data_IF_255731544159
#
_entry.id   IF_255731544159
#
_cell.length_a   1.000
_cell.length_b   1.000
_cell.length_c   1.000
_cell.angle_alpha   90.00
_cell.angle_beta   90.00
_cell.angle_gamma   90.00
#
_symmetry.space_group_name_H-M   'P 1'
#
loop_
_entity.id
_entity.type
_entity.pdbx_description
1 polymer ?
#
# COMPACT_ATOMS: atom_id res chain seq x y z
N UNK A 1 15.39 -74.68 -10.51
CA UNK A 1 16.45 -73.71 -11.21
C UNK A 1 15.62 -72.20 -11.43
N UNK A 2 15.05 -72.05 -11.27
CA UNK A 2 14.53 -70.57 -12.22
C UNK A 2 15.80 -69.63 -12.73
N UNK A 3 15.62 -69.53 -14.24
CA UNK A 3 17.01 -68.59 -15.40
C UNK A 3 16.30 -67.72 -15.05
N UNK A 4 16.27 -66.78 -14.21
CA UNK A 4 16.55 -64.81 -13.99
C UNK A 4 16.74 -64.33 -16.12
N UNK A 5 16.04 -64.41 -16.67
CA UNK A 5 16.26 -63.53 -18.27
C UNK A 5 16.38 -62.13 -18.37
N UNK A 6 18.51 -61.96 -18.02
CA UNK A 6 18.06 -60.26 -17.94
C UNK A 6 18.08 -59.73 -19.44
N UNK A 7 16.83 -58.73 -18.92
CA UNK A 7 16.35 -57.71 -19.96
C UNK A 7 17.78 -57.37 -20.65
N UNK A 8 18.01 -57.25 -21.98
CA UNK A 8 18.99 -56.39 -22.41
C UNK A 8 18.30 -55.14 -23.03
N UNK A 9 18.76 -53.91 -21.96
CA UNK A 9 18.76 -53.05 -22.35
C UNK A 9 19.23 -52.48 -23.96
N UNK A 10 18.75 -51.71 -24.65
CA UNK A 10 18.47 -52.00 -25.91
C UNK A 10 18.42 -49.91 -26.15
N UNK A 11 19.85 -49.59 -25.84
CA UNK A 11 20.28 -48.49 -25.67
C UNK A 11 20.51 -47.78 -26.71
N UNK A 12 20.15 -48.21 -28.41
CA UNK A 12 19.97 -47.08 -28.90
C UNK A 12 18.49 -46.61 -28.98
N UNK A 13 17.43 -47.18 -28.44
CA UNK A 13 15.86 -46.75 -28.30
C UNK A 13 15.78 -45.67 -27.15
N UNK A 14 16.96 -45.96 -25.71
CA UNK A 14 17.50 -45.54 -24.82
C UNK A 14 17.47 -43.98 -25.37
N UNK A 15 18.85 -43.41 -26.41
CA UNK A 15 19.59 -42.42 -26.87
C UNK A 15 18.28 -41.83 -27.69
N UNK A 16 17.26 -42.62 -28.65
CA UNK A 16 16.48 -42.25 -29.55
C UNK A 16 15.63 -41.27 -28.43
N UNK A 17 14.88 -41.41 -27.21
CA UNK A 17 14.41 -40.91 -26.42
C UNK A 17 14.61 -39.70 -25.26
N UNK A 18 16.20 -39.91 -25.04
CA UNK A 18 16.75 -38.72 -24.17
C UNK A 18 17.38 -37.62 -25.30
N UNK A 19 17.70 -37.87 -26.34
CA UNK A 19 18.56 -37.24 -26.82
C UNK A 19 17.70 -35.72 -27.42
N UNK A 20 16.28 -35.72 -27.77
CA UNK A 20 15.43 -34.85 -27.96
C UNK A 20 14.93 -34.00 -26.34
N UNK A 21 15.31 -34.84 -25.83
CA UNK A 21 14.53 -34.22 -24.41
C UNK A 21 15.68 -33.40 -23.94
N UNK A 22 17.23 -33.57 -23.88
CA UNK A 22 17.55 -33.47 -23.42
C UNK A 22 18.84 -31.81 -24.37
N UNK A 23 17.88 -32.00 -26.07
CA UNK A 23 18.45 -31.02 -26.96
C UNK A 23 17.07 -29.69 -26.77
N UNK A 24 16.21 -30.62 -26.17
CA UNK A 24 14.61 -29.50 -25.54
C UNK A 24 15.50 -28.91 -24.63
N UNK A 25 15.49 -29.30 -23.68
CA UNK A 25 16.28 -28.65 -22.11
C UNK A 25 17.47 -27.73 -22.61
N UNK A 26 18.30 -28.16 -23.32
CA UNK A 26 19.17 -27.60 -23.76
C UNK A 26 18.77 -26.08 -24.75
N UNK A 27 17.97 -26.14 -25.23
CA UNK A 27 17.49 -24.90 -26.34
C UNK A 27 16.48 -23.69 -25.14
N UNK A 28 15.64 -24.39 -24.02
CA UNK A 28 15.34 -23.76 -23.54
C UNK A 28 15.98 -23.32 -22.43
N UNK A 29 17.10 -23.78 -22.06
CA UNK A 29 18.04 -23.10 -21.10
C UNK A 29 18.91 -22.27 -22.02
N UNK A 30 19.18 -22.08 -23.19
CA UNK A 30 20.18 -21.21 -23.91
C UNK A 30 18.88 -20.02 -24.55
N UNK A 31 17.71 -20.33 -24.91
CA UNK A 31 16.64 -19.07 -24.48
C UNK A 31 16.91 -18.04 -23.50
N UNK A 32 16.39 -18.73 -22.12
CA UNK A 32 15.88 -18.22 -21.08
C UNK A 32 17.93 -17.54 -20.42
N UNK A 33 18.54 -18.24 -20.82
CA UNK A 33 20.10 -17.12 -20.73
C UNK A 33 20.47 -15.71 -21.97
N UNK A 34 19.88 -16.49 -22.81
CA UNK A 34 19.63 -15.20 -23.98
C UNK A 34 19.00 -13.72 -23.55
N UNK A 35 17.56 -14.33 -22.83
CA UNK A 35 16.48 -13.82 -22.26
C UNK A 35 17.41 -12.80 -21.19
N UNK A 36 17.66 -13.23 -20.52
CA UNK A 36 18.74 -12.75 -19.31
C UNK A 36 19.38 -11.94 -19.42
N UNK A 37 20.55 -12.32 -20.24
CA UNK A 37 21.36 -11.47 -20.79
C UNK A 37 20.98 -10.22 -21.54
N UNK A 38 20.01 -10.43 -22.28
CA UNK A 38 19.56 -8.95 -23.09
C UNK A 38 18.97 -8.52 -21.81
N UNK A 39 18.15 -8.20 -21.43
CA UNK A 39 17.11 -7.88 -20.06
C UNK A 39 18.51 -6.92 -19.65
N UNK A 40 19.43 -7.46 -18.76
CA UNK A 40 20.35 -7.29 -18.18
C UNK A 40 21.08 -6.12 -18.59
N UNK A 41 21.16 -6.02 -20.11
CA UNK A 41 21.97 -5.14 -21.17
C UNK A 41 21.18 -3.90 -20.80
N UNK A 42 19.51 -4.37 -21.20
CA UNK A 42 18.94 -2.59 -21.24
C UNK A 42 19.00 -2.35 -20.34
N UNK A 43 19.02 -2.98 -18.97
CA UNK A 43 19.25 -2.39 -17.56
C UNK A 43 20.41 -1.42 -17.23
N UNK A 44 20.92 -1.98 -18.15
CA UNK A 44 22.69 -1.60 -17.52
C UNK A 44 22.76 -0.42 -18.82
N UNK A 45 22.12 -0.28 -19.56
CA UNK A 45 21.67 1.23 -20.44
C UNK A 45 21.27 2.15 -20.35
N UNK A 46 20.43 2.22 -18.95
CA UNK A 46 19.44 3.82 -18.59
C UNK A 46 20.54 4.33 -18.13
N UNK A 47 20.49 5.51 -18.55
CA UNK A 47 21.20 6.41 -18.08
C UNK A 47 20.33 7.53 -16.68
N UNK A 48 20.71 7.72 -15.78
CA UNK A 48 20.36 8.32 -14.85
C UNK A 48 19.86 10.09 -14.93
N UNK A 49 18.97 10.01 -14.98
CA UNK A 49 17.64 11.51 -15.16
C UNK A 49 18.61 12.35 -13.99
N UNK A 50 19.15 13.86 -14.08
CA UNK A 50 19.24 14.82 -13.65
C UNK A 50 18.19 15.38 -12.43
N UNK A 51 16.77 15.16 -12.75
CA UNK A 51 16.46 14.91 -11.56
C UNK A 51 16.05 13.96 -10.64
N UNK A 52 17.05 12.90 -10.78
CA UNK A 52 16.98 11.74 -9.39
C UNK A 52 18.01 11.62 -9.26
N UNK A 53 18.49 11.33 -8.07
CA UNK A 53 19.16 11.39 -6.95
C UNK A 53 20.32 10.11 -7.25
N UNK A 54 21.61 10.05 -7.39
CA UNK A 54 22.28 8.03 -7.61
C UNK A 54 21.74 7.36 -6.52
N UNK A 55 21.18 7.48 -5.34
CA UNK A 55 20.66 6.61 -4.42
C UNK A 55 19.58 5.84 -4.83
N UNK A 56 18.49 6.60 -4.95
CA UNK A 56 17.33 6.51 -5.72
C UNK A 56 17.68 5.47 -6.99
N UNK A 57 18.49 6.29 -7.79
CA UNK A 57 18.69 5.45 -9.15
C UNK A 57 19.63 3.89 -8.59
N UNK A 58 20.42 3.88 -7.75
CA UNK A 58 21.17 2.65 -8.00
C UNK A 58 20.21 2.00 -7.05
N UNK A 59 19.30 2.09 -5.93
CA UNK A 59 18.22 1.68 -5.59
C UNK A 59 17.38 0.59 -6.16
N UNK A 60 16.79 1.48 -7.13
CA UNK A 60 15.79 1.03 -7.86
C UNK A 60 16.49 -0.14 -9.70
N UNK A 61 17.81 0.65 -9.47
CA UNK A 61 18.37 -0.57 -10.56
C UNK A 61 18.67 -1.83 -10.16
N UNK A 62 19.08 -1.92 -8.71
CA UNK A 62 19.47 -3.21 -7.83
C UNK A 62 17.59 -3.93 -7.93
N UNK A 63 16.72 -3.35 -7.47
CA UNK A 63 15.71 -4.05 -7.48
C UNK A 63 14.95 -4.20 -8.72
N UNK A 64 15.27 -3.75 -9.78
CA UNK A 64 15.06 -4.01 -10.87
C UNK A 64 15.44 -5.76 -11.50
N UNK A 65 17.15 -5.45 -11.37
CA UNK A 65 17.89 -6.61 -11.50
C UNK A 65 17.39 -8.21 -11.10
N UNK A 66 16.69 -7.89 -9.35
CA UNK A 66 16.20 -9.16 -8.41
C UNK A 66 14.66 -9.25 -9.06
N UNK A 67 14.17 -8.19 -9.37
CA UNK A 67 12.60 -8.40 -9.58
C UNK A 67 12.18 -7.63 -11.29
N UNK A 68 11.84 -8.64 -12.06
CA UNK A 68 11.56 -7.82 -12.95
C UNK A 68 10.15 -7.03 -13.22
N UNK A 69 9.39 -7.43 -12.14
CA UNK A 69 7.87 -6.37 -11.99
C UNK A 69 8.33 -4.64 -11.89
N UNK A 70 9.89 -4.30 -12.08
CA UNK A 70 10.47 -3.18 -11.04
C UNK A 70 10.92 -2.39 -13.30
N UNK A 71 10.68 -2.89 -13.87
CA UNK A 71 11.46 -2.70 -15.68
C UNK A 71 10.75 -2.22 -16.15
N UNK A 72 9.22 -1.61 -15.91
CA UNK A 72 8.56 -1.06 -16.39
C UNK A 72 8.93 0.72 -15.61
N UNK A 73 9.06 0.81 -14.88
CA UNK A 73 9.25 1.87 -14.22
C UNK A 73 11.24 2.16 -14.59
N UNK A 74 11.74 1.18 -14.37
CA UNK A 74 13.09 1.57 -14.25
C UNK A 74 13.38 2.17 -15.67
N UNK A 75 13.26 1.50 -16.68
CA UNK A 75 13.09 1.62 -18.25
C UNK A 75 12.96 3.01 -18.76
N UNK A 76 11.88 3.53 -18.09
CA UNK A 76 11.40 4.84 -18.27
C UNK A 76 11.50 5.82 -17.30
N UNK A 77 12.60 5.78 -16.18
CA UNK A 77 12.41 6.35 -14.91
C UNK A 77 12.60 7.96 -14.92
N UNK A 78 12.64 8.60 -16.30
CA UNK A 78 12.31 9.80 -16.70
C UNK A 78 11.07 10.76 -17.13
N UNK A 79 10.54 9.27 -16.58
CA UNK A 79 8.86 9.85 -16.82
C UNK A 79 8.22 10.00 -15.28
N UNK A 80 9.26 9.76 -13.79
CA UNK A 80 9.03 9.63 -12.79
C UNK A 80 9.60 10.87 -11.84
N UNK A 81 8.73 11.40 -11.18
CA UNK A 81 9.69 12.11 -10.29
C UNK A 81 10.66 11.37 -8.94
N UNK A 82 11.26 12.55 -8.62
CA UNK A 82 12.15 11.60 -7.07
C UNK A 82 11.07 11.31 -6.15
N UNK A 83 10.33 11.99 -5.90
CA UNK A 83 9.35 11.77 -4.80
C UNK A 83 8.56 10.31 -4.80
N UNK A 84 8.38 9.94 -6.27
CA UNK A 84 6.99 8.95 -5.91
C UNK A 84 8.22 8.11 -6.41
N UNK A 85 9.73 8.28 -6.82
CA UNK A 85 10.64 6.97 -7.00
C UNK A 85 10.35 6.48 -5.40
N UNK A 86 11.08 7.48 -4.27
CA UNK A 86 11.28 7.70 -2.89
C UNK A 86 10.10 7.09 -2.25
N UNK A 87 8.69 7.43 -2.95
CA UNK A 87 7.42 6.54 -2.18
C UNK A 87 7.45 4.64 -2.65
N UNK A 88 8.11 4.71 -4.06
CA UNK A 88 7.95 3.16 -4.00
C UNK A 88 9.15 2.67 -3.31
N UNK A 89 10.33 3.08 -2.97
CA UNK A 89 11.23 2.58 -2.56
C UNK A 89 11.09 2.49 -1.19
N UNK A 90 10.46 2.41 -0.54
CA UNK A 90 10.35 2.54 0.94
C UNK A 90 8.83 1.56 1.16
N UNK A 91 8.39 1.28 0.09
CA UNK A 91 7.17 -0.11 0.57
C UNK A 91 7.17 -0.83 -0.96
N UNK A 92 7.34 -1.67 -1.18
CA UNK A 92 6.58 -2.72 -2.80
C UNK A 92 5.70 -3.02 -3.13
N UNK A 93 4.31 -2.83 -2.28
CA UNK A 93 3.15 -2.81 -2.52
C UNK A 93 2.69 -1.59 -3.11
N UNK A 94 3.67 -0.78 -3.32
CA UNK A 94 3.39 0.63 -4.22
C UNK A 94 3.50 0.21 -5.91
N UNK A 95 4.39 -0.44 -6.01
CA UNK A 95 4.43 -0.86 -7.31
C UNK A 95 3.68 -0.40 -7.87
N UNK A 96 2.71 -1.23 -7.90
CA UNK A 96 1.33 -0.92 -9.06
C UNK A 96 1.03 0.60 -9.24
N UNK A 97 0.91 1.18 -7.77
CA UNK A 97 0.55 2.61 -7.94
C UNK A 97 1.86 3.10 -8.72
N UNK A 98 2.62 3.01 -8.56
CA UNK A 98 3.69 4.11 -8.89
C UNK A 98 3.82 4.03 -10.42
N UNK A 99 3.82 2.99 -10.75
CA UNK A 99 3.72 2.37 -12.59
C UNK A 99 2.96 2.62 -12.98
N UNK A 100 1.81 3.54 -12.81
CA UNK A 100 0.57 4.56 -13.30
C UNK A 100 0.52 5.57 -13.27
N UNK A 101 1.81 6.06 -12.67
CA UNK A 101 2.37 7.78 -12.15
C UNK A 101 2.49 8.44 -13.96
N UNK A 102 2.93 8.03 -14.91
CA UNK A 102 3.09 8.91 -16.10
C UNK A 102 1.95 8.77 -16.55
N UNK A 103 0.67 8.18 -16.37
CA UNK A 103 -1.06 8.35 -16.58
C UNK A 103 -1.71 9.15 -15.63
N UNK A 104 -1.01 9.32 -14.76
CA UNK A 104 -1.74 10.01 -13.49
C UNK A 104 -3.06 10.68 -13.87
N UNK A 105 -3.08 11.76 -14.38
CA UNK A 105 -4.16 12.49 -14.89
C UNK A 105 -5.57 11.92 -15.06
N UNK A 106 -5.14 10.70 -15.78
CA UNK A 106 -6.28 9.29 -15.94
C UNK A 106 -7.05 9.59 -14.24
N UNK A 107 -6.44 9.77 -13.65
CA UNK A 107 -6.65 9.08 -12.12
C UNK A 107 -7.43 10.85 -10.97
N UNK A 108 -7.30 11.26 -11.67
CA UNK A 108 -7.48 12.91 -10.93
C UNK A 108 -8.87 12.81 -10.50
N UNK A 109 -9.61 12.02 -11.20
CA UNK A 109 -11.37 12.51 -11.11
C UNK A 109 -12.10 11.99 -9.85
N UNK A 110 -11.02 10.67 -9.07
CA UNK A 110 -11.74 9.72 -7.78
C UNK A 110 -12.52 9.02 -8.22
N UNK A 111 -13.33 7.71 -7.13
CA UNK A 111 -14.02 7.01 -7.15
C UNK A 111 -15.29 7.46 -6.45
N UNK A 112 -16.55 7.16 -7.04
CA UNK A 112 -17.93 7.57 -7.03
C UNK A 112 -18.25 6.84 -6.01
N UNK A 113 -18.11 5.46 -5.71
CA UNK A 113 -18.28 4.55 -4.41
C UNK A 113 -17.29 3.47 -4.49
N UNK A 114 -16.85 2.94 -3.10
CA UNK A 114 -16.43 2.10 -2.88
C UNK A 114 -16.91 0.41 -3.07
N UNK A 115 -15.62 0.03 -3.97
CA UNK A 115 -16.04 -1.72 -4.76
C UNK A 115 -16.24 -2.77 -3.38
N UNK A 116 -15.53 -2.36 -1.82
CA UNK A 116 -15.63 -3.23 -0.81
C UNK A 116 -16.95 -3.35 -0.05
N UNK A 117 -16.89 -4.60 0.58
CA UNK A 117 -18.13 -4.71 1.54
C UNK A 117 -18.05 -4.26 2.71
N UNK A 118 -18.91 -3.92 3.00
CA UNK A 118 -18.93 -2.39 4.32
C UNK A 118 -19.83 -3.87 5.27
N UNK A 119 -20.11 -5.27 5.37
CA UNK A 119 -20.08 -5.92 6.67
C UNK A 119 -18.86 -6.18 7.54
N UNK A 120 -17.87 -5.47 6.73
CA UNK A 120 -17.07 -5.14 8.44
C UNK A 120 -15.78 -3.68 7.39
N UNK A 121 -15.41 -3.71 8.63
CA UNK A 121 -14.58 -1.81 8.28
C UNK A 121 -13.77 -2.19 6.84
N UNK A 122 -14.05 -1.59 5.61
CA UNK A 122 -13.05 -1.44 4.73
C UNK A 122 -11.78 -1.39 4.76
N UNK A 123 -10.67 -2.26 4.41
CA UNK A 123 -9.29 -1.67 4.66
C UNK A 123 -8.51 -0.56 3.39
N UNK A 124 -9.01 0.32 3.18
CA UNK A 124 -9.21 1.42 2.30
C UNK A 124 -7.01 1.51 2.31
N UNK A 125 -6.83 2.02 1.50
CA UNK A 125 -5.27 2.10 0.62
C UNK A 125 -5.24 4.25 0.39
N UNK A 126 -4.79 4.70 1.06
CA UNK A 126 -4.81 6.15 0.71
C UNK A 126 -3.95 6.11 -0.52
N UNK A 127 -3.07 5.46 -1.10
CA UNK A 127 -2.79 5.37 -2.59
C UNK A 127 -3.29 4.23 -3.29
N UNK A 128 -4.20 4.06 -3.27
CA UNK A 128 -5.44 3.05 -4.42
C UNK A 128 -5.35 4.15 -5.60
N UNK A 129 -5.57 3.64 -6.92
CA UNK A 129 -5.54 4.17 -7.96
C UNK A 129 -6.72 4.65 -7.96
N UNK A 130 -7.61 4.07 -7.26
CA UNK A 130 -9.33 5.31 -7.48
C UNK A 130 -9.50 6.41 -7.11
N UNK A 131 -8.19 7.02 -6.30
CA UNK A 131 -8.31 8.66 -5.18
C UNK A 131 -6.59 8.84 -5.38
N UNK A 132 -6.07 8.15 -4.91
CA UNK A 132 -4.57 8.52 -4.94
C UNK A 132 -4.21 9.51 -5.75
N UNK A 133 -4.26 9.42 -6.80
CA UNK A 133 -3.65 10.80 -7.62
C UNK A 133 -4.67 11.87 -7.71
N UNK A 134 -5.86 11.68 -6.77
CA UNK A 134 -6.66 13.13 -6.73
C UNK A 134 -6.16 14.05 -6.00
N UNK A 135 -6.19 15.49 -6.38
CA UNK A 135 -5.39 16.65 -5.95
C UNK A 135 -6.10 16.54 -4.28
N UNK A 136 -4.94 16.78 -3.69
CA UNK A 136 -5.55 17.35 -2.06
C UNK A 136 -4.86 18.26 -1.63
N UNK A 137 -4.91 19.77 -1.47
CA UNK A 137 -4.66 20.58 -1.45
C UNK A 137 -3.19 20.90 -2.71
N UNK A 138 -1.86 21.38 -1.79
CA UNK A 138 -0.97 21.16 -2.69
C UNK A 138 -0.17 19.63 -3.07
N UNK A 139 -0.71 18.53 -2.53
CA UNK A 139 -0.54 17.29 -3.33
C UNK A 139 -1.89 16.46 -3.56
N UNK A 140 -1.40 15.35 -3.60
CA UNK A 140 -1.97 14.18 -3.95
C UNK A 140 -2.51 13.72 -2.74
N UNK A 141 -3.91 13.11 -3.16
CA UNK A 141 -4.65 11.95 -1.59
C UNK A 141 -3.45 11.17 -1.25
N UNK A 142 -2.23 10.20 -1.78
CA UNK A 142 -1.24 9.16 -1.73
C UNK A 142 -0.61 9.69 -0.89
N UNK A 143 -0.07 11.36 -0.63
CA UNK A 143 1.13 11.82 0.24
C UNK A 143 0.08 12.17 1.61
N UNK A 144 -1.16 13.13 1.52
CA UNK A 144 -1.72 13.75 2.27
C UNK A 144 -3.09 13.34 3.11
N UNK A 145 -3.00 12.20 2.23
CA UNK A 145 -4.54 11.95 2.79
C UNK A 145 -5.24 10.34 3.56
N UNK A 146 -4.42 10.49 4.70
CA UNK A 146 -4.43 9.85 5.89
C UNK A 146 -5.86 9.94 6.53
N UNK A 147 -5.91 11.13 6.94
CA UNK A 147 -7.39 11.41 7.87
C UNK A 147 -8.27 11.35 7.03
N UNK A 148 -8.70 11.76 5.66
CA UNK A 148 -9.82 11.59 4.64
C UNK A 148 -9.84 9.67 4.88
N UNK A 149 -8.92 9.27 4.27
CA UNK A 149 -9.12 7.76 4.14
C UNK A 149 -9.53 7.14 5.06
N UNK A 150 -8.56 7.34 6.36
CA UNK A 150 -9.51 6.99 7.92
C UNK A 150 -10.53 7.18 8.04
N UNK A 151 -11.60 8.24 8.08
CA UNK A 151 -12.96 8.71 8.50
C UNK A 151 -13.49 8.04 6.92
N UNK A 152 -13.33 8.14 5.91
CA UNK A 152 -14.28 7.43 4.95
C UNK A 152 -13.89 5.23 5.16
N UNK A 153 -13.11 4.77 5.96
CA UNK A 153 -13.09 3.76 6.41
C UNK A 153 -14.35 3.60 7.34
N UNK A 154 -14.50 4.74 8.60
CA UNK A 154 -15.01 4.78 9.45
C UNK A 154 -16.54 4.95 8.82
N UNK A 155 -16.78 5.89 8.70
CA UNK A 155 -18.03 6.52 8.03
C UNK A 155 -18.79 5.34 7.06
N UNK A 156 -18.02 5.02 6.33
CA UNK A 156 -19.22 4.30 5.35
C UNK A 156 -19.48 2.78 5.82
N UNK A 157 -18.59 2.39 7.13
CA UNK A 157 -19.05 1.38 7.62
C UNK A 157 -20.37 1.67 7.87
N UNK A 158 -19.96 2.71 9.50
CA UNK A 158 -20.73 2.80 10.85
C UNK A 158 -22.23 3.61 9.58
N UNK A 159 -22.32 3.76 8.36
CA UNK A 159 -23.24 4.51 7.97
C UNK A 159 -23.89 3.80 6.64
N UNK A 160 -23.06 2.53 6.36
CA UNK A 160 -24.05 1.43 5.73
C UNK A 160 -23.54 2.26 3.74
N UNK A 161 -22.99 3.32 3.42
CA UNK A 161 -22.78 4.01 2.28
C UNK A 161 -21.27 4.32 2.21
N UNK A 162 -21.35 3.33 0.59
CA UNK A 162 -20.56 3.29 -0.23
C UNK A 162 -19.76 4.98 -1.18
N UNK A 163 -20.88 5.71 -0.78
CA UNK A 163 -20.36 7.04 -1.60
C UNK A 163 -19.57 7.62 -1.28
N UNK A 164 -19.27 7.09 0.98
CA UNK A 164 -18.19 7.71 1.68
C UNK A 164 -17.04 7.74 1.40
N UNK A 165 -16.12 7.73 0.00
CA UNK A 165 -14.37 7.68 -0.36
C UNK A 165 -13.70 8.66 0.08
N UNK A 166 -12.71 7.98 -0.12
CA UNK A 166 -11.48 9.22 0.30
C UNK A 166 -11.39 10.52 -0.17
N UNK A 167 -11.44 10.17 -1.46
CA UNK A 167 -11.50 11.26 -2.15
C UNK A 167 -13.04 12.45 -2.49
N UNK A 168 -14.18 12.09 -1.71
CA UNK A 168 -15.13 12.56 -1.17
C UNK A 168 -14.95 13.46 -0.21
N UNK A 169 -14.11 12.64 0.74
CA UNK A 169 -14.17 13.15 2.43
C UNK A 169 -12.88 14.10 2.25
N UNK A 170 -12.00 13.72 1.19
CA UNK A 170 -10.33 14.88 0.81
C UNK A 170 -11.08 16.84 0.22
N UNK A 171 -12.09 16.46 -0.72
CA UNK A 171 -12.66 17.18 -1.14
C UNK A 171 -13.52 18.07 -0.14
N UNK A 172 -13.96 17.21 0.74
CA UNK A 172 -15.20 18.10 1.51
C UNK A 172 -14.13 18.54 2.41
N UNK A 173 -13.39 18.13 3.16
CA UNK A 173 -11.89 18.63 3.78
C UNK A 173 -11.32 20.09 3.12
N UNK A 174 -10.80 19.97 1.77
CA UNK A 174 -10.83 21.31 0.89
C UNK A 174 -11.75 22.09 1.25
N UNK A 175 -12.93 22.15 0.55
CA UNK A 175 -13.94 22.73 0.38
C UNK A 175 -14.20 23.51 1.73
N UNK A 176 -14.03 23.33 2.82
CA UNK A 176 -14.27 23.58 4.04
C UNK A 176 -13.47 24.51 4.88
N UNK A 177 -11.94 24.31 4.26
CA UNK A 177 -11.11 25.02 4.83
C UNK A 177 -10.16 24.14 5.82
N UNK A 178 -10.57 22.32 5.99
CA UNK A 178 -9.54 21.52 6.74
C UNK A 178 -8.60 21.36 6.51
N UNK A 179 -8.21 21.78 4.93
CA UNK A 179 -6.74 21.22 4.07
C UNK A 179 -5.68 22.72 4.73
N UNK A 180 -4.70 22.19 5.49
CA UNK A 180 -3.35 23.46 5.70
C UNK A 180 -2.16 22.95 4.85
N UNK A 181 -1.72 23.66 4.50
CA UNK A 181 -0.64 23.94 3.39
C UNK A 181 0.76 23.35 4.42
N UNK A 182 1.52 22.24 3.99
CA UNK A 182 2.67 21.73 4.82
C UNK A 182 2.27 21.22 5.91
N UNK A 183 1.02 20.99 6.29
CA UNK A 183 0.62 20.04 7.57
C UNK A 183 -0.50 18.71 7.33
N UNK A 184 -1.10 19.48 6.18
CA UNK A 184 -1.97 18.52 5.71
C UNK A 184 -3.68 18.40 6.55
N UNK A 185 -4.08 17.63 7.21
CA UNK A 185 -5.87 17.94 7.30
C UNK A 185 -5.50 18.32 8.67
N UNK A 186 -5.99 19.18 9.06
CA UNK A 186 -6.45 20.16 10.33
C UNK A 186 -7.39 18.81 11.13
N UNK A 187 -6.69 18.77 12.38
CA UNK A 187 -7.59 17.46 13.42
C UNK A 187 -9.16 18.05 14.07
N UNK A 188 -9.84 19.41 13.63
CA UNK A 188 -11.11 19.64 13.70
C UNK A 188 -12.15 19.03 12.27
N UNK A 189 -11.73 19.11 11.68
CA UNK A 189 -11.94 17.79 9.92
C UNK A 189 -12.24 16.48 11.41
N UNK A 190 -11.64 16.09 11.61
CA UNK A 190 -11.97 14.47 12.82
C UNK A 190 -13.44 14.67 13.30
N UNK A 191 -13.28 16.04 13.89
CA UNK A 191 -15.07 16.34 14.61
C UNK A 191 -15.89 16.95 13.72
N UNK A 192 -15.70 18.18 13.12
CA UNK A 192 -16.38 18.57 12.14
C UNK A 192 -16.96 17.86 11.07
N UNK A 193 -16.48 16.52 10.22
CA UNK A 193 -16.61 15.91 9.26
C UNK A 193 -17.28 14.85 9.88
N UNK A 194 -17.26 14.02 11.05
CA UNK A 194 -18.52 13.70 12.16
C UNK A 194 -19.97 14.15 12.35
N UNK A 195 -19.57 15.46 12.60
CA UNK A 195 -20.58 15.84 12.92
C UNK A 195 -21.84 15.92 11.50
N UNK A 196 -21.05 16.47 10.55
CA UNK A 196 -21.71 16.97 9.41
C UNK A 196 -22.29 15.90 8.55
N UNK A 197 -21.53 14.56 8.73
CA UNK A 197 -22.50 13.30 8.23
C UNK A 197 -22.85 12.13 9.16
N UNK A 198 -23.53 13.28 10.49
CA UNK A 198 -24.41 12.23 11.50
C UNK A 198 -23.59 11.36 12.29
N UNK A 199 -22.14 11.29 12.53
CA UNK A 199 -21.67 9.81 13.43
C UNK A 199 -21.21 10.23 14.89
N UNK A 200 -21.53 10.33 15.60
CA UNK A 200 -21.26 9.91 16.81
C UNK A 200 -19.83 10.15 17.00
N UNK A 201 -18.76 11.11 17.86
CA UNK A 201 -17.49 11.19 17.80
C UNK A 201 -17.15 11.79 19.70
N UNK A 202 -16.52 11.35 19.66
CA UNK A 202 -15.77 11.82 21.11
C UNK A 202 -14.02 11.86 21.39
N UNK A 203 -13.58 13.05 22.26
CA UNK A 203 -12.07 12.66 22.15
C UNK A 203 -12.01 11.52 23.38
N UNK A 204 -11.06 10.78 23.09
CA UNK A 204 -10.72 9.64 23.90
C UNK A 204 -9.51 9.99 24.70
N UNK A 205 -9.16 9.25 25.83
CA UNK A 205 -7.63 9.46 26.54
C UNK A 205 -6.60 8.62 25.83
N UNK A 206 -5.21 9.01 25.88
CA UNK A 206 -4.29 7.86 25.65
C UNK A 206 -4.01 7.11 26.59
N UNK A 207 -4.83 6.25 27.03
CA UNK A 207 -4.61 5.17 27.42
C UNK A 207 -4.93 3.75 27.36
N UNK A 208 -4.46 2.74 27.55
CA UNK A 208 -5.13 1.18 27.49
C UNK A 208 -6.17 1.00 28.16
N UNK A 209 -6.68 1.52 29.26
CA UNK A 209 -7.63 1.27 29.97
C UNK A 209 -9.14 2.10 29.21
N UNK A 210 -9.07 3.21 28.42
CA UNK A 210 -9.99 4.23 28.12
C UNK A 210 -10.16 3.23 26.63
N UNK A 211 -8.92 2.95 25.90
CA UNK A 211 -9.13 2.67 24.40
C UNK A 211 -9.88 1.34 24.36
N UNK A 212 -9.53 -0.15 25.70
CA UNK A 212 -9.76 -0.76 25.85
C UNK A 212 -11.64 -0.94 25.56
N UNK A 213 -12.11 0.44 26.65
CA UNK A 213 -13.25 0.15 26.94
C UNK A 213 -14.00 0.82 25.87
N UNK A 214 -14.05 1.49 24.96
CA UNK A 214 -13.99 2.00 23.79
C UNK A 214 -14.41 0.92 22.49
N UNK A 215 -13.05 0.37 22.17
CA UNK A 215 -13.24 -1.00 21.46
C UNK A 215 -14.36 -1.97 21.98
N UNK A 216 -14.41 -2.77 23.59
CA UNK A 216 -15.48 -3.11 24.27
C UNK A 216 -16.98 -2.62 23.47
N UNK A 217 -17.11 -0.95 23.61
CA UNK A 217 -18.40 -0.61 23.37
C UNK A 217 -18.25 -0.92 21.46
N UNK A 218 -17.74 -1.42 20.81
CA UNK A 218 -17.72 -1.15 19.53
C UNK A 218 -17.51 -0.15 18.54
N UNK A 219 -16.60 0.86 19.42
CA UNK A 219 -16.30 2.05 18.66
C UNK A 219 -14.77 2.06 18.24
N UNK A 220 -15.04 2.85 16.90
CA UNK A 220 -14.06 2.70 16.17
C UNK A 220 -12.97 3.79 16.34
N UNK A 221 -11.10 3.25 16.69
CA UNK A 221 -10.67 4.57 17.37
C UNK A 221 -10.01 5.00 15.87
N UNK A 222 -9.70 6.59 15.83
CA UNK A 222 -9.16 7.30 14.60
C UNK A 222 -7.92 7.87 15.71
N UNK A 223 -6.57 7.14 15.59
CA UNK A 223 -5.55 7.73 16.08
C UNK A 223 -4.40 8.63 15.37
N UNK A 224 -4.28 9.72 16.06
CA UNK A 224 -3.00 10.43 15.74
C UNK A 224 -1.63 9.99 16.06
N UNK A 225 -0.80 9.52 14.72
CA UNK A 225 0.56 9.36 15.44
C UNK A 225 1.89 10.12 15.49
N UNK A 226 2.48 10.54 16.47
CA UNK A 226 4.14 10.70 16.51
C UNK A 226 5.26 10.76 15.44
N UNK A 227 6.24 10.79 15.13
CA UNK A 227 7.14 9.78 14.33
C UNK A 227 7.49 8.77 15.16
N UNK A 228 7.74 7.56 14.58
CA UNK A 228 8.03 6.42 14.88
C UNK A 228 7.36 4.95 14.24
N UNK A 229 7.25 4.26 14.01
CA UNK A 229 6.78 2.91 13.71
C UNK A 229 5.97 3.27 12.25
N UNK A 230 4.86 4.37 12.28
CA UNK A 230 4.34 4.49 11.76
C UNK A 230 4.47 5.78 10.49
N UNK A 231 5.14 6.43 10.88
CA UNK A 231 5.42 7.66 10.04
C UNK A 231 6.89 8.12 10.74
N UNK A 232 7.28 8.92 9.83
CA UNK A 232 8.70 10.10 10.06
C UNK A 232 8.07 11.52 10.51
N UNK A 233 6.67 11.86 10.61
CA UNK A 233 6.10 13.20 10.33
C UNK A 233 5.23 13.19 11.16
N UNK A 234 3.98 12.68 10.38
CA UNK A 234 2.66 12.84 11.70
C UNK A 234 1.67 11.57 10.61
N UNK A 235 0.66 11.09 11.00
CA UNK A 235 0.15 9.91 10.75
C UNK A 235 -0.83 9.96 11.61
N UNK A 236 -2.27 9.62 10.45
CA UNK A 236 -3.51 8.80 11.12
C UNK A 236 -3.72 7.42 10.89
N UNK A 237 -3.91 6.70 12.07
CA UNK A 237 -4.27 5.35 11.82
C UNK A 237 -5.58 4.61 12.44
N UNK A 238 -6.51 3.68 11.99
CA UNK A 238 -7.86 3.23 13.53
C UNK A 238 -6.83 2.06 14.32
N UNK A 239 -7.49 1.88 15.22
CA UNK A 239 -7.34 0.83 15.80
C UNK A 239 -8.81 0.44 16.33
N UNK A 240 -9.05 -1.08 15.61
CA UNK A 240 -10.56 -1.13 15.26
C UNK A 240 -11.26 -2.24 16.10
N UNK A 241 -9.74 -3.56 16.79
CA UNK A 241 -10.40 -4.13 18.51
C UNK A 241 -8.99 -4.59 18.85
N UNK A 242 -8.94 -5.41 19.40
CA UNK A 242 -8.18 -6.35 20.05
C UNK A 242 -7.88 -7.81 19.89
N UNK A 243 -6.99 -8.54 19.46
CA UNK A 243 -7.14 -9.73 19.58
C UNK A 243 -5.60 -10.46 20.09
N UNK A 244 -5.93 -11.34 20.94
CA UNK A 244 -4.96 -11.69 22.35
C UNK A 244 -4.02 -11.04 22.86
N UNK A 245 -4.86 -9.91 23.24
CA UNK A 245 -4.30 -8.36 23.91
C UNK A 245 -3.08 -7.75 23.66
N UNK A 246 -3.23 -7.85 22.01
CA UNK A 246 -2.78 -7.04 21.25
C UNK A 246 -3.74 -6.20 20.25
N UNK A 247 -3.34 -4.84 19.62
CA UNK A 247 -4.29 -4.07 19.01
C UNK A 247 -4.61 -4.43 17.33
N UNK A 248 -5.77 -4.67 16.83
CA UNK A 248 -5.53 -4.50 15.27
C UNK A 248 -5.99 -3.43 14.65
N UNK A 249 -4.85 -3.21 13.79
CA UNK A 249 -4.87 -1.57 13.41
C UNK A 249 -5.21 -1.42 11.55
N UNK A 250 -6.01 -0.72 11.42
CA UNK A 250 -5.87 -0.33 10.13
C UNK A 250 -5.13 0.80 9.82
N UNK A 251 -3.62 0.88 8.66
CA UNK A 251 -3.01 1.68 8.27
C UNK A 251 -3.26 2.00 6.66
N UNK A 252 -3.93 3.54 6.40
CA UNK A 252 -4.29 3.80 5.19
C UNK A 252 -2.98 3.87 4.38
N UNK A 253 -1.53 3.80 4.88
CA UNK A 253 -0.72 4.11 4.25
C UNK A 253 0.19 2.46 3.69
N UNK A 254 0.13 1.79 4.93
CA UNK A 254 0.40 0.19 4.76
C UNK A 254 -0.28 -1.16 5.29
N UNK A 255 0.01 -2.13 4.12
CA UNK A 255 -0.41 -3.35 3.63
C UNK A 255 0.08 -4.03 5.48
N UNK A 256 0.94 -3.90 5.27
CA UNK A 256 1.79 -4.56 5.89
C UNK A 256 1.83 -4.32 7.48
N UNK A 257 1.54 -3.20 8.40
CA UNK A 257 1.12 -2.68 9.44
C UNK A 257 -0.66 -3.24 9.69
N UNK A 258 -1.50 -2.93 8.53
CA UNK A 258 -2.84 -3.65 8.80
C UNK A 258 -2.84 -5.32 9.05
N UNK A 259 -2.05 -5.83 8.31
CA UNK A 259 -1.78 -7.36 8.23
C UNK A 259 -1.23 -8.22 9.82
N UNK A 260 -0.65 -7.11 10.31
CA UNK A 260 -0.07 -7.68 11.89
C UNK A 260 -0.99 -7.08 13.09
N UNK A 261 -0.62 -7.83 14.53
CA UNK A 261 -0.90 -7.35 15.48
C UNK A 261 -0.13 -6.17 16.09
N UNK A 262 -0.64 -5.41 17.04
CA UNK A 262 0.59 -4.47 17.54
C UNK A 262 0.61 -4.66 19.14
N UNK A 263 1.51 -4.50 19.63
CA UNK A 263 2.22 -4.08 21.43
C UNK A 263 1.14 -2.91 21.52
N UNK A 264 -0.23 -2.90 22.81
CA UNK A 264 -0.37 -1.64 23.29
C UNK A 264 0.83 -0.92 23.56
N UNK A 265 1.85 -1.09 23.79
CA UNK A 265 2.49 0.54 24.72
C UNK A 265 3.57 0.82 23.30
N UNK A 266 3.66 0.25 22.29
CA UNK A 266 4.14 0.28 21.25
C UNK A 266 3.66 1.52 20.08
N UNK A 267 1.60 1.16 20.38
CA UNK A 267 0.84 2.33 20.14
C UNK A 267 0.73 2.97 20.82
N UNK A 268 0.81 3.11 22.16
CA UNK A 268 0.42 4.44 23.48
C UNK A 268 1.57 5.26 23.22
N UNK A 269 2.90 4.84 23.31
CA UNK A 269 4.09 5.56 23.24
C UNK A 269 4.25 6.64 21.59
N UNK A 270 3.68 6.27 20.81
CA UNK A 270 3.73 7.08 19.80
C UNK A 270 2.22 7.70 19.09
N UNK A 271 1.63 7.46 19.93
CA UNK A 271 0.27 8.09 20.11
C UNK A 271 -0.20 9.54 20.41
N UNK A 272 -0.48 10.45 19.99
CA UNK A 272 -0.55 12.11 20.13
C UNK A 272 -2.09 12.28 20.84
N UNK A 273 -3.24 11.56 19.99
CA UNK A 273 -4.62 11.92 20.18
C UNK A 273 -5.23 11.06 19.57
N UNK A 274 -6.47 10.29 20.00
CA UNK A 274 -7.72 9.59 19.46
C UNK A 274 -9.14 10.24 19.73
N UNK A 275 -9.59 9.69 18.98
CA UNK A 275 -11.10 9.63 18.55
C UNK A 275 -11.66 8.76 17.98
N UNK A 276 -12.61 8.58 19.03
CA UNK A 276 -13.93 7.44 19.32
C UNK A 276 -15.26 7.62 18.02
N UNK A 277 -15.11 6.98 17.54
CA UNK A 277 -16.79 7.05 16.78
C UNK A 277 -17.66 6.00 16.72
N UNK A 278 -19.15 6.01 16.52
CA UNK A 278 -19.73 5.19 17.20
C UNK A 278 -21.08 6.10 16.18
N UNK A 279 -21.96 5.07 16.11
CA UNK A 279 -23.55 5.59 15.38
C UNK A 279 -24.25 5.92 16.84
#
# INVERSE_FOLDING_TARGET
MKKTRKRKVHWARLLVLVLPVCLFFGLAGFGVYKLFTYRTQEILKVSKPESITQETFDQLKDKTLENQEYEPIFLHIDQYSQDILDFLLKDEDRLSFVEAYPQRKEYTKGAEKLDESLDTIPKLLQWDLRWGYVPYGENDIYVTGCAPTCLSMVFSYLLQDASITPNALANYSQENGFYVNGAGTDWTFLTEAANQYGVQVERAQVSLLDMQDRLAKKQILVCSMLPGDFTQVGHFILVTGMESGEFTVIDPNSKKHTNQTWDPNTILSQMQSVWAYSI
#
